data_IF_964811530429
#
_entry.id   IF_964811530429
#
_cell.length_a   1.000
_cell.length_b   1.000
_cell.length_c   1.000
_cell.angle_alpha   90.00
_cell.angle_beta   90.00
_cell.angle_gamma   90.00
#
_symmetry.space_group_name_H-M   'P 1'
#
loop_
_entity.id
_entity.type
_entity.pdbx_description
1 polymer ?
#
# COMPACT_ATOMS: atom_id res chain seq x y z
N UNK A 1 32.71 42.66 28.92
CA UNK A 1 32.16 42.41 28.77
C UNK A 1 31.56 41.52 27.51
N UNK A 2 30.89 40.21 27.91
CA UNK A 2 30.45 39.27 27.15
C UNK A 2 28.99 39.12 26.97
N UNK A 3 28.45 39.12 25.90
CA UNK A 3 27.06 38.99 25.49
C UNK A 3 26.68 37.77 24.79
N UNK A 4 25.98 36.97 26.06
CA UNK A 4 25.93 35.19 25.37
C UNK A 4 24.73 35.55 24.45
N UNK A 5 24.98 35.33 23.27
CA UNK A 5 23.39 35.13 22.49
C UNK A 5 22.78 33.75 22.68
N UNK A 6 21.32 33.64 22.40
CA UNK A 6 20.58 32.46 22.97
C UNK A 6 21.07 31.18 21.78
N UNK A 7 21.60 30.12 22.08
CA UNK A 7 21.71 29.14 21.08
C UNK A 7 20.49 28.39 21.10
N UNK A 8 20.40 28.20 19.50
CA UNK A 8 19.36 27.83 18.48
C UNK A 8 19.28 26.28 19.18
N UNK A 9 18.23 25.44 19.39
CA UNK A 9 18.09 24.15 19.43
C UNK A 9 17.93 23.91 18.13
N UNK A 10 18.09 22.51 17.75
CA UNK A 10 17.67 22.19 16.35
C UNK A 10 16.50 20.88 16.74
N UNK A 11 15.57 22.10 16.12
CA UNK A 11 14.61 21.20 16.07
C UNK A 11 14.51 20.03 15.58
N UNK A 12 14.25 18.81 16.26
CA UNK A 12 14.53 17.33 15.91
C UNK A 12 13.49 17.20 14.89
N UNK A 13 13.07 16.37 14.03
CA UNK A 13 13.09 15.70 12.89
C UNK A 13 11.14 15.65 12.94
N UNK A 14 10.81 15.11 14.22
CA UNK A 14 9.54 14.94 14.94
C UNK A 14 8.62 16.65 14.77
N UNK A 15 8.74 17.35 14.81
CA UNK A 15 8.12 18.43 14.18
C UNK A 15 7.49 18.98 12.98
N UNK A 16 8.31 17.86 11.75
CA UNK A 16 8.13 18.06 10.37
C UNK A 16 6.75 17.13 10.39
N UNK A 17 6.83 15.75 11.20
CA UNK A 17 5.25 15.13 10.81
C UNK A 17 4.53 15.73 11.84
N UNK A 18 4.07 16.36 12.75
CA UNK A 18 2.97 17.16 13.19
C UNK A 18 2.30 18.43 11.86
N UNK A 19 3.09 18.85 11.00
CA UNK A 19 2.58 19.49 10.11
C UNK A 19 1.82 19.12 9.11
N UNK A 20 2.16 17.54 9.00
CA UNK A 20 1.55 17.05 7.83
C UNK A 20 0.01 16.98 8.14
N UNK A 21 -0.48 16.71 9.40
CA UNK A 21 -1.70 16.32 9.23
C UNK A 21 -2.75 17.75 9.46
N UNK A 22 -2.50 18.69 9.40
CA UNK A 22 -3.21 19.71 9.88
C UNK A 22 -3.66 20.35 8.33
N UNK A 23 -2.90 19.92 6.89
CA UNK A 23 -3.38 20.57 5.72
C UNK A 23 -4.76 19.74 5.24
N UNK A 24 -5.30 18.11 5.46
CA UNK A 24 -5.89 18.17 4.74
C UNK A 24 -7.54 17.45 5.59
N UNK A 25 -7.99 18.86 5.86
CA UNK A 25 -9.53 18.91 6.62
C UNK A 25 -10.04 20.04 5.68
N UNK A 26 -10.02 20.09 4.63
CA UNK A 26 -11.35 21.27 3.96
C UNK A 26 -11.20 20.32 2.46
N UNK A 27 -12.57 19.75 2.54
CA UNK A 27 -13.33 19.54 1.49
C UNK A 27 -13.56 18.30 0.83
N UNK A 28 -15.48 18.38 1.82
CA UNK A 28 -15.59 17.01 0.70
C UNK A 28 -17.35 16.96 0.89
N UNK A 29 -17.93 17.30 -0.14
CA UNK A 29 -19.49 17.30 -0.19
C UNK A 29 -19.63 15.51 -0.33
N UNK A 30 -21.17 15.91 0.19
CA UNK A 30 -21.80 14.47 0.31
C UNK A 30 -22.24 13.68 -0.77
N UNK A 31 -21.69 13.26 -1.23
CA UNK A 31 -22.02 11.62 -2.58
C UNK A 31 -21.69 11.10 -1.71
N UNK A 32 -22.56 10.19 -1.04
CA UNK A 32 -22.00 8.55 -0.86
C UNK A 32 -22.77 8.14 -2.39
N UNK A 33 -21.52 7.87 -2.84
CA UNK A 33 -21.82 6.12 -3.36
C UNK A 33 -21.88 5.14 -3.11
N UNK A 34 -22.39 3.89 -3.91
CA UNK A 34 -22.69 2.74 -3.60
C UNK A 34 -20.74 2.09 -3.71
N UNK A 35 -20.48 1.78 -2.34
CA UNK A 35 -18.56 1.81 -2.36
C UNK A 35 -18.06 2.38 -1.51
N UNK A 36 -18.80 3.76 -0.97
CA UNK A 36 -17.88 4.57 -0.27
C UNK A 36 -17.79 3.93 1.03
N UNK A 37 -16.37 4.22 1.97
CA UNK A 37 -16.32 4.07 2.73
C UNK A 37 -17.83 4.75 4.25
N UNK A 38 -17.85 3.82 5.08
CA UNK A 38 -18.91 4.33 6.03
C UNK A 38 -17.90 5.00 7.17
N UNK A 39 -19.26 6.02 7.31
CA UNK A 39 -18.65 7.00 8.04
C UNK A 39 -18.00 6.88 9.57
N UNK A 40 -16.63 7.27 9.31
CA UNK A 40 -15.70 7.15 10.57
C UNK A 40 -15.39 5.79 10.71
N UNK A 41 -15.29 5.64 9.16
CA UNK A 41 -14.61 4.27 8.84
C UNK A 41 -13.42 3.84 7.41
N UNK A 42 -12.85 2.77 7.48
CA UNK A 42 -12.22 2.99 5.79
C UNK A 42 -12.57 1.62 4.82
N UNK A 43 -12.47 2.10 3.83
CA UNK A 43 -12.50 1.13 2.49
C UNK A 43 -10.74 0.14 1.78
N UNK A 44 -10.88 -0.62 1.97
CA UNK A 44 -9.17 -1.26 1.22
C UNK A 44 -9.45 -2.14 0.27
N UNK A 45 -9.30 -1.67 -0.55
CA UNK A 45 -9.61 -2.62 -2.12
C UNK A 45 -8.25 -2.71 -2.80
N UNK A 46 -8.03 -3.98 -2.52
CA UNK A 46 -7.54 -5.01 -3.32
C UNK A 46 -7.56 -5.01 -5.00
N UNK A 47 -7.25 -4.06 -5.99
CA UNK A 47 -8.17 -3.98 -7.28
C UNK A 47 -7.90 -5.10 -8.14
N UNK A 48 -8.77 -5.04 -8.75
CA UNK A 48 -8.16 -6.00 -10.17
C UNK A 48 -7.87 -5.50 -11.63
N UNK A 49 -6.50 -5.51 -11.51
CA UNK A 49 -5.64 -4.50 -12.84
C UNK A 49 -5.32 -5.22 -13.55
N UNK A 50 -4.96 -6.97 -13.24
CA UNK A 50 -4.58 -8.16 -14.28
C UNK A 50 -3.28 -8.27 -13.80
N UNK A 51 -2.53 -8.20 -14.18
CA UNK A 51 -0.97 -8.99 -13.39
C UNK A 51 -0.16 -7.75 -13.00
N UNK A 52 -0.01 -7.49 -11.62
CA UNK A 52 0.87 -6.44 -10.74
C UNK A 52 -0.48 -6.14 -9.51
N UNK A 53 0.01 -5.38 -8.68
CA UNK A 53 -0.40 -4.62 -7.49
C UNK A 53 -1.13 -3.13 -8.07
N UNK A 54 -2.32 -2.67 -7.19
CA UNK A 54 -2.90 -1.57 -7.07
C UNK A 54 -3.84 -2.10 -6.23
N UNK A 55 -3.21 -1.39 -4.72
CA UNK A 55 -4.39 -1.50 -3.77
C UNK A 55 -4.62 0.40 -3.27
N UNK A 56 -5.71 0.18 -3.37
CA UNK A 56 -7.19 1.78 -2.42
C UNK A 56 -6.85 2.08 -1.37
N UNK A 57 -6.43 3.00 -0.93
CA UNK A 57 -7.18 2.60 0.61
C UNK A 57 -7.91 4.43 1.11
N UNK A 58 -8.86 4.03 1.03
CA UNK A 58 -10.20 5.17 1.26
C UNK A 58 -10.75 5.38 2.86
N UNK A 59 -9.87 5.99 3.70
CA UNK A 59 -10.66 6.44 4.80
C UNK A 59 -11.91 7.26 4.69
N UNK A 60 -12.59 7.73 5.53
CA UNK A 60 -13.75 8.71 5.79
C UNK A 60 -13.12 9.93 5.22
N UNK A 61 -14.12 10.68 4.59
CA UNK A 61 -13.51 12.47 5.12
C UNK A 61 -12.16 12.99 4.64
N UNK A 62 -11.04 12.30 3.97
CA UNK A 62 -10.14 12.34 3.69
C UNK A 62 -9.68 11.91 2.07
N UNK A 63 -9.26 12.31 0.97
CA UNK A 63 -8.74 11.54 -0.40
C UNK A 63 -8.15 10.48 0.07
N UNK A 64 -8.29 9.67 -0.79
CA UNK A 64 -7.88 8.28 -1.17
C UNK A 64 -6.39 8.32 -1.39
N UNK A 65 -5.89 6.91 -0.89
CA UNK A 65 -3.92 6.73 -1.44
C UNK A 65 -4.50 5.33 -1.97
N UNK A 66 -3.63 5.77 -3.02
CA UNK A 66 -3.13 4.49 -4.15
C UNK A 66 -1.45 3.96 -3.65
N UNK A 67 -1.46 2.29 -3.78
CA UNK A 67 -1.06 1.83 -3.32
C UNK A 67 0.16 1.44 -4.76
N UNK A 68 0.70 1.76 -5.27
CA UNK A 68 0.89 0.88 -6.43
C UNK A 68 -0.09 1.04 -7.80
N UNK A 69 0.14 1.19 -8.94
CA UNK A 69 -0.70 1.82 -10.55
C UNK A 69 -0.75 0.36 -10.92
N UNK A 70 -0.15 -0.67 -10.76
CA UNK A 70 -0.94 -1.95 -11.78
C UNK A 70 0.58 -1.81 -12.77
N UNK A 71 0.25 -2.30 -13.84
CA UNK A 71 0.96 -2.44 -15.07
C UNK A 71 0.80 -1.58 -15.80
N UNK A 72 1.59 -1.30 -16.77
CA UNK A 72 1.05 -0.60 -18.38
C UNK A 72 -0.41 -0.92 -19.26
N UNK A 73 -1.23 0.07 -19.66
CA UNK A 73 -1.96 -0.45 -20.24
C UNK A 73 -3.33 -1.01 -18.91
N UNK A 74 -3.06 -1.81 -17.99
CA UNK A 74 -4.32 -1.91 -17.01
C UNK A 74 -4.92 -1.00 -16.99
N UNK A 75 -6.06 -1.50 -16.52
CA UNK A 75 -7.31 -0.84 -16.04
C UNK A 75 -7.67 -0.10 -15.05
N UNK A 76 -6.32 0.96 -14.45
CA UNK A 76 -6.52 1.47 -13.24
C UNK A 76 -7.55 2.70 -13.37
N UNK A 77 -7.36 3.30 -14.30
CA UNK A 77 -8.32 4.39 -14.55
C UNK A 77 -9.44 3.75 -14.36
N UNK A 78 -10.09 2.65 -14.83
CA UNK A 78 -11.44 2.04 -14.84
C UNK A 78 -11.52 1.44 -13.63
N UNK A 79 -10.73 1.46 -12.87
CA UNK A 79 -10.49 0.53 -11.32
C UNK A 79 -10.92 2.08 -10.13
N UNK A 80 -10.55 3.05 -10.64
CA UNK A 80 -10.26 4.49 -10.28
C UNK A 80 -12.23 5.04 -10.04
N UNK A 81 -12.21 4.99 -11.39
CA UNK A 81 -13.69 5.76 -11.66
C UNK A 81 -14.97 4.72 -11.00
N UNK A 82 -14.62 3.33 -10.95
CA UNK A 82 -15.58 2.68 -10.63
C UNK A 82 -15.95 2.84 -8.80
N UNK A 83 -14.19 3.05 -8.61
CA UNK A 83 -14.69 3.31 -6.99
C UNK A 83 -15.58 4.81 -7.00
N UNK A 84 -15.36 5.46 -7.77
CA UNK A 84 -15.72 6.88 -7.42
C UNK A 84 -14.82 7.94 -6.82
N UNK A 85 -13.22 7.61 -7.40
CA UNK A 85 -12.12 7.99 -6.97
C UNK A 85 -12.08 9.73 -8.11
N UNK A 86 -12.29 11.19 -7.46
CA UNK A 86 -11.95 11.84 -8.29
C UNK A 86 -10.81 12.71 -8.23
N UNK A 87 -9.92 12.56 -6.97
CA UNK A 87 -8.63 13.16 -6.53
C UNK A 87 -7.98 11.79 -5.61
N UNK A 88 -6.66 11.97 -5.55
CA UNK A 88 -5.85 11.67 -5.05
C UNK A 88 -5.18 12.23 -3.81
N UNK A 89 -4.52 11.90 -2.55
CA UNK A 89 -3.96 12.39 -1.64
C UNK A 89 -2.64 12.30 -1.93
N UNK A 90 -2.31 11.13 -2.13
CA UNK A 90 -0.84 10.23 -2.44
C UNK A 90 -1.17 8.93 -2.98
N UNK A 91 0.18 8.61 -4.51
CA UNK A 91 0.61 7.40 -4.52
C UNK A 91 1.86 7.11 -3.72
N UNK A 92 1.29 5.74 -3.47
CA UNK A 92 2.88 4.65 -2.55
C UNK A 92 3.49 3.95 -3.74
N UNK A 93 4.41 3.94 -3.97
CA UNK A 93 5.46 2.97 -5.37
C UNK A 93 5.86 2.18 -4.49
N UNK A 94 5.29 1.06 -3.76
CA UNK A 94 6.56 -0.41 -3.16
C UNK A 94 7.58 -0.36 -4.07
N UNK A 95 7.71 -0.77 -5.47
CA UNK A 95 9.27 -0.91 -5.73
C UNK A 95 8.99 -0.58 -7.55
N UNK A 96 10.35 -0.77 -8.07
CA UNK A 96 10.11 -0.30 -9.63
C UNK A 96 10.21 -1.67 -10.49
N UNK A 97 9.18 -2.12 -10.18
CA UNK A 97 8.90 -2.97 -11.60
C UNK A 97 7.50 -2.24 -11.83
N UNK A 98 7.14 -2.75 -13.51
CA UNK A 98 6.57 -1.99 -14.56
C UNK A 98 4.71 -2.73 -14.23
N UNK A 99 4.97 -3.73 -13.21
CA UNK A 99 3.36 -4.61 -13.04
C UNK A 99 3.18 -3.82 -11.47
N UNK A 100 3.63 -3.10 -11.25
CA UNK A 100 3.53 -1.59 -9.55
C UNK A 100 3.82 -0.50 -10.20
N UNK A 101 4.40 -0.04 -11.12
CA UNK A 101 4.45 1.37 -11.41
C UNK A 101 4.01 1.78 -12.65
N UNK A 102 3.43 0.82 -13.58
CA UNK A 102 2.98 1.26 -15.05
C UNK A 102 2.09 1.93 -14.78
N UNK A 103 0.69 1.63 -14.14
CA UNK A 103 -0.20 2.79 -14.16
C UNK A 103 -0.02 4.30 -13.36
N UNK A 104 1.25 3.97 -12.86
CA UNK A 104 1.09 4.88 -12.30
C UNK A 104 1.14 6.61 -12.98
N UNK A 105 1.50 6.56 -14.39
CA UNK A 105 1.79 7.88 -15.41
C UNK A 105 0.24 8.10 -15.91
N UNK A 106 -0.43 7.09 -15.59
CA UNK A 106 -1.89 7.63 -16.42
C UNK A 106 -2.57 8.24 -14.76
N UNK A 107 -2.10 7.69 -13.82
CA UNK A 107 -2.68 8.21 -12.53
C UNK A 107 -2.09 9.24 -11.99
N UNK A 108 -1.15 9.76 -12.46
CA UNK A 108 -0.55 11.52 -12.81
C UNK A 108 -0.99 12.29 -13.85
N UNK A 109 -1.38 11.37 -14.57
CA UNK A 109 -2.15 12.94 -15.72
C UNK A 109 -3.69 12.94 -15.48
N UNK A 110 -4.46 12.33 -13.99
CA UNK A 110 -5.90 12.67 -14.18
C UNK A 110 -6.15 13.21 -12.61
N UNK A 111 -5.11 12.44 -11.82
CA UNK A 111 -6.00 12.51 -10.09
C UNK A 111 -5.25 13.32 -9.42
N UNK A 112 -4.10 14.41 -9.91
CA UNK A 112 -3.73 14.78 -9.47
C UNK A 112 -2.70 14.95 -8.12
N UNK A 113 -2.11 13.67 -7.16
CA UNK A 113 -1.66 13.07 -6.38
C UNK A 113 -0.52 14.86 -5.85
N UNK A 114 -1.13 14.87 -4.30
CA UNK A 114 -0.14 16.02 -4.07
C UNK A 114 1.20 15.15 -3.64
N UNK A 115 1.17 13.98 -3.89
CA UNK A 115 2.59 12.87 -2.97
C UNK A 115 2.65 11.69 -3.94
N UNK A 116 4.42 11.46 -4.37
CA UNK A 116 4.68 10.47 -4.63
C UNK A 116 5.64 9.58 -3.40
N UNK A 117 5.22 9.03 -2.80
CA UNK A 117 5.90 7.70 -1.68
C UNK A 117 6.49 6.83 -2.11
N UNK A 118 7.95 6.77 -1.72
CA UNK A 118 8.70 5.69 -2.54
C UNK A 118 10.16 5.58 -1.55
N UNK A 119 10.61 4.38 -1.55
CA UNK A 119 11.95 4.21 -1.36
C UNK A 119 13.07 4.02 -2.84
N UNK A 120 13.04 3.40 -3.91
CA UNK A 120 13.34 3.90 -5.06
C UNK A 120 12.38 3.95 -6.10
N UNK A 121 12.70 4.46 -6.92
CA UNK A 121 11.61 4.58 -8.56
C UNK A 121 12.49 4.92 -9.87
N UNK A 122 11.96 4.90 -11.16
CA UNK A 122 12.82 4.98 -12.04
C UNK A 122 12.45 6.70 -12.27
N UNK A 123 13.52 7.10 -12.57
CA UNK A 123 14.12 8.54 -12.94
C UNK A 123 13.07 9.16 -13.83
N UNK A 124 12.00 8.77 -15.01
CA UNK A 124 11.51 9.03 -15.46
C UNK A 124 9.75 9.21 -14.75
N UNK A 125 9.56 8.38 -13.58
CA UNK A 125 8.52 8.50 -13.22
C UNK A 125 8.75 9.65 -11.88
N UNK A 126 9.87 9.62 -11.71
CA UNK A 126 10.24 11.02 -10.81
C UNK A 126 10.08 11.93 -11.59
N UNK A 127 10.65 12.28 -12.75
CA UNK A 127 10.75 13.51 -13.70
C UNK A 127 9.14 13.81 -14.06
N UNK A 128 8.17 12.85 -14.11
CA UNK A 128 6.43 12.88 -14.95
C UNK A 128 6.07 13.45 -13.20
N UNK A 129 6.40 13.17 -12.38
CA UNK A 129 5.33 13.57 -11.00
C UNK A 129 6.02 14.66 -10.80
N UNK A 130 7.02 15.22 -10.92
CA UNK A 130 7.21 16.81 -10.51
C UNK A 130 6.41 17.15 -11.91
N UNK A 131 6.45 17.22 -13.16
CA UNK A 131 6.10 17.67 -14.13
C UNK A 131 4.70 18.01 -13.98
N UNK A 132 3.57 16.71 -13.13
CA UNK A 132 2.52 17.15 -12.96
C UNK A 132 1.98 17.96 -11.62
N UNK A 133 2.96 18.17 -11.08
CA UNK A 133 2.71 18.60 -9.65
C UNK A 133 2.49 18.03 -8.55
N UNK A 134 3.07 16.64 -8.66
CA UNK A 134 3.29 15.68 -7.78
C UNK A 134 4.54 15.91 -7.30
N UNK A 135 4.71 16.02 -5.40
CA UNK A 135 5.74 16.07 -4.79
C UNK A 135 6.56 14.81 -4.39
N UNK A 136 7.14 13.96 -5.17
CA UNK A 136 8.17 12.65 -4.58
C UNK A 136 8.78 12.76 -3.31
N UNK A 137 8.51 11.98 -2.23
CA UNK A 137 8.96 12.29 -0.56
C UNK A 137 9.48 10.91 -0.61
N UNK A 138 10.54 10.34 -0.31
CA UNK A 138 11.53 9.28 -0.38
C UNK A 138 10.91 8.75 1.42
N UNK A 139 10.29 7.51 1.76
CA UNK A 139 10.53 6.78 3.04
C UNK A 139 11.55 5.42 3.05
N UNK A 140 11.09 4.78 4.49
CA UNK A 140 11.69 4.13 5.11
C UNK A 140 11.35 3.83 6.08
N UNK A 141 11.41 2.20 6.76
CA UNK A 141 11.79 1.36 7.76
C UNK A 141 11.59 2.47 9.34
N UNK A 142 10.92 2.49 9.95
CA UNK A 142 10.28 3.33 10.88
C UNK A 142 9.53 4.77 10.83
N UNK A 143 9.02 5.25 9.35
CA UNK A 143 8.15 6.13 9.13
C UNK A 143 6.88 5.58 9.25
N UNK A 144 6.28 6.77 9.68
CA UNK A 144 4.86 5.86 9.93
C UNK A 144 3.99 7.40 8.92
N UNK A 145 3.10 6.95 8.59
CA UNK A 145 2.16 7.69 7.71
C UNK A 145 0.51 7.80 7.63
N UNK A 146 0.08 8.67 8.15
CA UNK A 146 -1.16 8.64 8.25
C UNK A 146 -2.03 8.78 7.33
N UNK A 147 -3.03 8.25 7.32
CA UNK A 147 -3.99 9.01 6.21
C UNK A 147 -5.65 8.91 7.01
N UNK A 148 -6.16 9.92 7.65
CA UNK A 148 -7.35 10.31 8.23
C UNK A 148 -7.30 8.84 9.57
N UNK A 149 -7.83 8.44 9.23
CA UNK A 149 -8.00 7.16 10.89
C UNK A 149 -7.10 5.73 10.69
N UNK A 150 -6.60 6.14 9.28
CA UNK A 150 -5.43 4.75 8.77
C UNK A 150 -4.30 5.32 8.88
N UNK A 151 -3.25 4.37 9.63
CA UNK A 151 -2.15 4.60 9.96
C UNK A 151 -0.97 3.68 9.08
N UNK A 152 -0.33 3.40 8.55
CA UNK A 152 0.67 3.18 7.98
C UNK A 152 2.16 3.10 8.56
N UNK A 153 2.86 1.95 9.27
CA UNK A 153 4.16 2.03 9.58
C UNK A 153 4.62 1.03 8.83
N UNK A 154 6.07 1.81 8.43
CA UNK A 154 7.09 1.02 7.24
C UNK A 154 7.57 0.24 8.15
N UNK A 155 7.86 -1.04 7.71
CA UNK A 155 8.93 -2.27 8.17
C UNK A 155 9.84 -2.50 7.38
N UNK A 156 10.12 -1.95 6.00
CA UNK A 156 10.93 -2.07 5.35
C UNK A 156 11.11 -1.35 4.12
N UNK A 157 11.67 -0.68 3.10
CA UNK A 157 13.48 -1.48 3.52
C UNK A 157 13.90 0.00 4.65
N UNK A 158 15.05 -0.69 5.34
CA UNK A 158 15.59 0.24 6.46
C UNK A 158 16.77 1.44 5.64
N UNK A 159 16.36 2.71 6.29
CA UNK A 159 16.84 3.69 5.78
C UNK A 159 18.41 3.98 5.46
N UNK A 160 19.29 2.47 5.68
CA UNK A 160 20.47 2.36 4.83
C UNK A 160 20.13 1.61 4.08
N UNK A 161 19.94 1.92 2.51
CA UNK A 161 19.90 0.84 1.25
C UNK A 161 20.89 0.00 1.13
N UNK A 162 22.17 0.29 1.81
CA UNK A 162 23.35 -0.54 1.44
C UNK A 162 23.16 -1.59 2.63
N UNK A 163 21.78 -1.68 3.41
CA UNK A 163 21.43 -3.10 4.13
C UNK A 163 20.66 -3.42 3.71
N UNK A 164 20.32 -3.35 2.53
CA UNK A 164 19.55 -4.20 1.21
C UNK A 164 20.75 -4.96 0.85
N UNK A 165 20.88 -6.00 0.42
CA UNK A 165 22.13 -6.29 -0.24
C UNK A 165 21.94 -7.38 -1.35
N UNK A 166 21.10 -7.63 -1.83
CA UNK A 166 20.35 -7.83 -2.62
C UNK A 166 19.72 -7.11 -4.08
N UNK A 167 20.29 -6.81 -5.08
CA UNK A 167 19.78 -6.60 -6.11
C UNK A 167 19.02 -6.56 -6.94
N UNK A 168 17.85 -7.30 -6.64
CA UNK A 168 16.36 -7.73 -7.00
C UNK A 168 15.88 -6.72 -6.49
N UNK A 169 15.16 -5.68 -6.87
CA UNK A 169 14.09 -4.69 -7.03
C UNK A 169 12.77 -4.86 -5.94
N UNK A 170 12.60 -6.10 -6.05
CA UNK A 170 11.35 -7.11 -4.89
C UNK A 170 12.22 -7.15 -3.42
N UNK A 171 13.44 -6.62 -3.51
CA UNK A 171 14.09 -6.66 -1.86
C UNK A 171 14.01 -5.35 -1.59
N UNK A 172 13.97 -4.70 -2.33
CA UNK A 172 13.72 -2.71 -2.20
C UNK A 172 12.48 -2.59 -1.90
N UNK A 173 11.09 -3.71 -1.92
CA UNK A 173 9.72 -3.28 -1.97
C UNK A 173 9.27 -2.95 -0.73
N UNK A 174 8.58 -1.45 -0.37
CA UNK A 174 8.01 -1.04 0.93
C UNK A 174 7.14 -2.09 1.45
N UNK A 175 7.41 -2.33 2.65
CA UNK A 175 6.58 -3.17 3.54
C UNK A 175 5.73 -2.29 4.32
N UNK A 176 4.76 -2.51 4.13
CA UNK A 176 3.52 -1.20 5.67
C UNK A 176 2.62 -2.19 6.01
N UNK A 177 2.33 -1.46 7.45
CA UNK A 177 1.83 -2.16 8.07
C UNK A 177 0.80 -1.27 8.14
N UNK A 178 -0.58 -1.50 8.29
CA UNK A 178 -1.78 -0.71 8.18
C UNK A 178 -2.67 -1.12 8.85
N UNK A 179 -2.87 -0.11 9.96
CA UNK A 179 -3.95 0.18 11.48
C UNK A 179 -4.89 0.79 11.20
N UNK A 180 -6.01 -0.04 11.50
CA UNK A 180 -7.42 0.80 11.92
C UNK A 180 -7.96 0.76 13.09
N UNK A 181 -7.70 0.86 14.38
CA UNK A 181 -8.04 0.71 15.58
C UNK A 181 -7.36 -0.69 16.30
N UNK A 182 -8.13 -1.86 15.89
CA UNK A 182 -7.66 -3.06 16.18
C UNK A 182 -7.52 -3.81 15.02
N UNK A 183 -7.89 -3.61 13.92
CA UNK A 183 -7.93 -4.08 12.61
C UNK A 183 -5.92 -3.78 12.25
N UNK A 184 -5.14 -5.10 11.34
CA UNK A 184 -4.21 -4.93 11.11
C UNK A 184 -4.06 -5.87 10.25
N UNK A 185 -3.16 -5.25 8.91
CA UNK A 185 -3.06 -5.36 7.51
C UNK A 185 -1.90 -5.33 7.08
N UNK A 186 -0.84 -6.63 6.80
CA UNK A 186 0.83 -6.25 6.32
C UNK A 186 0.55 -6.10 4.43
N UNK A 187 1.05 -5.32 4.01
CA UNK A 187 1.08 -4.56 2.33
C UNK A 187 2.69 -5.48 2.29
N UNK A 188 3.00 -6.22 1.55
CA UNK A 188 4.33 -6.81 1.17
C UNK A 188 4.84 -6.21 0.13
N UNK A 189 4.07 -5.64 -0.70
CA UNK A 189 4.69 -5.12 -2.25
C UNK A 189 5.09 -7.00 -2.69
N UNK A 190 6.70 -6.94 -3.52
CA UNK A 190 7.14 -8.18 -4.12
C UNK A 190 7.86 -8.47 -2.76
N UNK A 191 7.87 -8.11 -1.38
CA UNK A 191 9.24 -8.87 -0.87
C UNK A 191 8.65 -9.95 0.00
N UNK A 192 9.40 -10.79 -0.81
CA UNK A 192 8.80 -12.18 0.23
C UNK A 192 9.50 -12.47 1.60
N UNK A 193 8.85 -12.90 2.20
CA UNK A 193 9.56 -13.57 3.93
C UNK A 193 11.02 -13.93 4.46
N UNK A 194 11.36 -14.24 3.22
CA UNK A 194 12.65 -14.54 3.53
C UNK A 194 13.43 -13.53 3.06
N UNK A 195 13.43 -12.50 2.58
CA UNK A 195 13.90 -11.04 1.61
C UNK A 195 13.83 -10.18 3.08
N UNK A 196 12.66 -10.38 4.25
CA UNK A 196 12.75 -9.19 4.75
C UNK A 196 12.51 -9.50 6.45
N UNK A 197 12.98 -9.52 7.25
CA UNK A 197 12.75 -10.06 8.30
C UNK A 197 11.90 -9.29 9.43
N UNK A 198 10.44 -9.40 9.11
CA UNK A 198 9.51 -8.92 9.55
C UNK A 198 8.37 -9.63 10.58
N UNK A 199 8.37 -9.02 11.82
CA UNK A 199 7.83 -9.71 12.93
C UNK A 199 7.02 -8.61 13.22
N UNK A 200 6.02 -8.72 12.28
CA UNK A 200 4.40 -7.35 12.46
C UNK A 200 3.36 -8.18 14.04
N UNK A 201 3.94 -9.33 14.20
CA UNK A 201 3.06 -9.82 14.86
C UNK A 201 1.29 -10.15 13.93
N UNK A 202 0.39 -10.73 14.86
CA UNK A 202 -1.11 -11.30 14.62
C UNK A 202 -1.60 -10.21 13.40
N UNK A 203 -2.16 -10.74 12.25
CA UNK A 203 -2.91 -9.86 11.47
C UNK A 203 -4.16 -9.89 10.91
N UNK A 204 -4.73 -9.16 11.06
CA UNK A 204 -6.10 -9.86 10.25
C UNK A 204 -5.94 -10.21 8.80
N UNK A 205 -5.72 -9.45 8.04
CA UNK A 205 -5.29 -9.41 6.42
C UNK A 205 -3.52 -9.42 6.45
N UNK A 206 -3.06 -10.51 5.02
CA UNK A 206 -2.27 -10.60 4.22
C UNK A 206 -2.46 -10.08 2.49
N UNK A 207 -1.79 -9.26 2.27
CA UNK A 207 -1.49 -9.38 0.78
C UNK A 207 -0.48 -10.18 0.95
N UNK A 208 -0.38 -10.61 0.04
CA UNK A 208 0.51 -12.21 -0.06
C UNK A 208 1.43 -11.41 -1.23
N UNK A 209 2.93 -11.43 -0.59
CA UNK A 209 3.72 -10.98 -1.58
C UNK A 209 3.77 -11.61 -2.98
N UNK A 210 4.60 -10.69 -4.08
CA UNK A 210 4.73 -11.52 -4.94
C UNK A 210 3.69 -12.19 -6.20
N UNK A 211 2.35 -11.73 -6.13
CA UNK A 211 1.72 -12.48 -6.92
C UNK A 211 1.11 -13.88 -6.41
N UNK A 212 1.77 -14.51 -5.10
CA UNK A 212 1.95 -15.14 -4.54
C UNK A 212 3.20 -16.76 -5.39
N UNK A 213 4.01 -15.95 -5.51
CA UNK A 213 5.34 -16.86 -5.76
C UNK A 213 5.53 -17.84 -4.81
N UNK A 214 6.49 -18.69 -5.20
CA UNK A 214 6.83 -19.66 -4.23
C UNK A 214 7.90 -19.06 -3.10
N UNK A 215 6.99 -18.41 -2.54
CA UNK A 215 8.13 -17.89 -0.97
C UNK A 215 7.93 -19.23 0.29
N UNK A 216 9.76 -19.85 -0.06
CA UNK A 216 10.22 -20.67 0.79
C UNK A 216 10.06 -20.08 3.05
N UNK A 217 9.73 -19.14 3.22
CA UNK A 217 10.01 -17.79 3.76
C UNK A 217 8.44 -17.60 4.26
N UNK A 218 7.17 -17.79 3.33
CA UNK A 218 5.99 -17.77 4.01
C UNK A 218 5.46 -18.64 5.23
N UNK A 219 5.51 -19.67 5.44
CA UNK A 219 5.51 -20.65 6.22
C UNK A 219 5.66 -20.23 7.74
N UNK A 220 6.97 -19.75 7.54
CA UNK A 220 7.54 -19.19 9.22
C UNK A 220 7.13 -17.81 9.15
N UNK A 221 6.28 -16.71 7.89
CA UNK A 221 5.43 -15.62 8.50
C UNK A 221 4.23 -15.94 9.10
N UNK A 222 4.13 -16.76 8.20
CA UNK A 222 1.95 -17.24 8.62
C UNK A 222 1.79 -17.93 10.33
N UNK A 223 3.37 -18.47 10.78
CA UNK A 223 3.11 -19.12 12.07
C UNK A 223 3.05 -17.93 13.12
N UNK A 224 3.91 -16.35 12.64
CA UNK A 224 3.75 -15.47 13.57
C UNK A 224 2.70 -14.97 13.39
N UNK A 225 1.77 -14.45 12.38
CA UNK A 225 0.83 -13.77 11.84
C UNK A 225 -0.65 -13.89 11.99
N UNK A 226 -0.70 -15.26 11.76
CA UNK A 226 -1.75 -16.30 11.72
C UNK A 226 -2.88 -15.61 11.18
N UNK A 227 -2.75 -14.76 9.75
CA UNK A 227 -3.91 -13.98 9.03
C UNK A 227 -5.00 -14.66 9.12
N UNK A 228 -6.38 -13.97 9.35
CA UNK A 228 -7.68 -14.49 8.89
C UNK A 228 -7.63 -14.99 7.06
N UNK A 229 -7.34 -13.90 6.72
CA UNK A 229 -7.69 -13.88 5.21
C UNK A 229 -6.61 -13.01 4.50
N UNK A 230 -6.19 -13.83 3.49
CA UNK A 230 -5.01 -13.61 2.39
C UNK A 230 -5.51 -13.56 1.08
N UNK A 231 -4.64 -12.18 0.57
CA UNK A 231 -5.42 -11.58 -0.88
C UNK A 231 -4.18 -11.71 -1.50
N UNK A 232 -4.21 -12.21 -2.83
CA UNK A 232 -3.50 -12.41 -3.73
C UNK A 232 -3.74 -11.71 -4.93
N UNK A 233 -3.78 -10.00 -5.35
CA UNK A 233 -3.43 -9.54 -6.38
C UNK A 233 -2.75 -10.35 -7.52
N UNK A 234 -3.37 -10.81 -8.53
CA UNK A 234 -3.05 -11.69 -9.80
C UNK A 234 -3.86 -11.21 -10.83
N UNK A 235 -3.08 -11.68 -12.14
CA UNK A 235 -3.96 -11.48 -13.35
C UNK A 235 -4.90 -12.72 -13.99
N UNK A 236 -5.73 -12.74 -14.52
CA UNK A 236 -5.80 -13.97 -14.97
C UNK A 236 -5.60 -14.04 -16.36
N UNK A 237 -5.24 -15.91 -16.63
CA UNK A 237 -4.39 -16.12 -17.48
C UNK A 237 -3.00 -16.12 -17.54
N UNK A 238 -2.39 -15.18 -16.37
CA UNK A 238 -0.80 -14.76 -16.00
C UNK A 238 0.10 -15.52 -16.35
N UNK A 239 1.65 -15.54 -16.97
CA UNK A 239 2.20 -16.44 -17.57
C UNK A 239 3.10 -17.01 -17.21
N UNK A 240 3.24 -16.39 -15.60
CA UNK A 240 4.06 -16.40 -14.53
C UNK A 240 4.10 -17.60 -13.71
N UNK A 241 2.80 -18.28 -13.60
CA UNK A 241 2.07 -19.58 -12.52
C UNK A 241 2.03 -19.40 -11.49
N UNK A 242 1.92 -17.74 -11.32
CA UNK A 242 1.24 -17.27 -10.05
C UNK A 242 -0.60 -17.24 -9.60
N UNK A 243 -0.98 -17.77 -8.51
CA UNK A 243 -0.09 -18.24 -7.23
C UNK A 243 0.44 -19.60 -7.38
N UNK A 244 2.07 -19.52 -6.82
CA UNK A 244 2.08 -20.87 -7.07
C UNK A 244 1.28 -21.92 -5.62
N UNK A 245 1.16 -23.28 -6.27
CA UNK A 245 0.77 -24.20 -5.53
C UNK A 245 1.31 -24.36 -3.79
N UNK A 246 2.85 -24.47 -4.10
CA UNK A 246 2.67 -24.29 -2.36
C UNK A 246 2.52 -23.04 -1.69
N UNK A 247 2.97 -21.72 -2.30
CA UNK A 247 1.79 -20.48 -1.53
C UNK A 247 0.31 -21.11 -1.09
N UNK A 248 -0.62 -21.47 -2.39
CA UNK A 248 -2.25 -21.44 -1.88
C UNK A 248 -2.14 -23.05 -0.60
N UNK A 249 -1.10 -23.78 -0.33
CA UNK A 249 -0.94 -24.76 0.28
C UNK A 249 -0.47 -24.38 1.61
N UNK A 250 0.29 -23.89 2.17
CA UNK A 250 0.79 -22.92 2.82
C UNK A 250 -0.45 -21.84 3.70
N UNK A 251 -0.83 -20.81 2.82
CA UNK A 251 -1.89 -20.53 2.90
C UNK A 251 -2.86 -21.34 3.47
N UNK A 252 -3.44 -22.33 3.59
CA UNK A 252 -4.82 -23.39 3.37
C UNK A 252 -4.07 -23.93 4.65
N UNK A 253 -3.06 -24.47 4.75
CA UNK A 253 -2.65 -25.23 5.94
C UNK A 253 -2.73 -24.01 7.63
N UNK A 254 -2.35 -22.96 7.42
CA UNK A 254 -2.37 -21.84 8.26
C UNK A 254 -4.21 -21.61 8.73
N UNK A 255 -4.67 -21.61 7.88
CA UNK A 255 -6.07 -21.58 7.97
C UNK A 255 -6.77 -20.66 7.30
N UNK A 256 -6.00 -19.38 6.73
CA UNK A 256 -6.39 -18.79 6.30
C UNK A 256 -7.48 -18.69 5.17
N UNK A 257 -8.44 -17.81 4.76
CA UNK A 257 -9.47 -17.87 3.92
C UNK A 257 -8.62 -16.98 2.67
N UNK A 258 -8.92 -17.46 1.16
CA UNK A 258 -7.70 -17.15 0.26
C UNK A 258 -8.67 -16.56 -0.34
N UNK A 259 -8.46 -15.21 -1.20
CA UNK A 259 -9.20 -14.45 -1.94
C UNK A 259 -8.25 -14.24 -2.98
N UNK A 260 -8.28 -13.96 -4.20
CA UNK A 260 -7.67 -13.85 -5.52
C UNK A 260 -8.58 -12.66 -6.59
N UNK A 261 -8.01 -11.73 -6.97
CA UNK A 261 -8.06 -10.80 -8.36
C UNK A 261 -8.33 -11.51 -8.96
N UNK A 262 -8.06 -12.91 -10.06
CA UNK A 262 -8.73 -13.07 -11.12
C UNK A 262 -9.48 -14.55 -11.05
N UNK A 263 -9.89 -14.68 -9.82
CA UNK A 263 -11.02 -15.69 -9.38
C UNK A 263 -12.31 -14.43 -9.08
N UNK A 264 -11.62 -13.50 -8.00
CA UNK A 264 -13.04 -12.76 -6.80
C UNK A 264 -13.67 -11.64 -7.64
N UNK A 265 -12.58 -10.83 -8.58
CA UNK A 265 -12.04 -9.67 -8.81
C UNK A 265 -11.57 -8.70 -8.11
N UNK A 266 -12.01 -7.20 -7.86
CA UNK A 266 -11.95 -6.64 -7.01
C UNK A 266 -11.71 -6.97 -5.41
N UNK A 267 -10.94 -6.91 -4.59
CA UNK A 267 -11.25 -7.42 -3.09
C UNK A 267 -11.44 -6.34 -2.14
N UNK A 268 -12.49 -6.16 -1.48
CA UNK A 268 -12.88 -4.89 -0.74
C UNK A 268 -13.16 -5.26 0.93
N UNK A 269 -12.63 -4.76 1.65
CA UNK A 269 -12.43 -4.79 3.32
C UNK A 269 -12.82 -4.02 3.66
N UNK A 270 -14.04 -3.81 4.16
CA UNK A 270 -14.70 -2.56 4.72
C UNK A 270 -14.67 -1.82 5.83
N UNK A 271 -14.46 -1.45 6.74
CA UNK A 271 -13.95 -1.26 7.94
C UNK A 271 -14.88 -0.54 8.87
N UNK A 272 -15.63 -0.51 9.75
CA UNK A 272 -16.53 0.52 10.69
C UNK A 272 -16.86 0.19 11.99
N UNK A 273 -18.30 0.04 12.49
CA UNK A 273 -18.78 -0.08 13.98
C UNK A 273 -18.74 -1.39 14.21
N UNK A 274 -19.01 -2.34 13.00
CA UNK A 274 -19.03 -3.86 13.39
C UNK A 274 -17.29 -4.37 13.18
N UNK A 275 -17.16 -5.95 12.96
CA UNK A 275 -16.25 -6.46 12.52
C UNK A 275 -15.95 -6.20 11.26
N UNK A 276 -15.00 -6.66 10.80
CA UNK A 276 -14.35 -6.13 8.98
C UNK A 276 -15.77 -6.51 8.33
N UNK A 277 -15.66 -6.77 7.52
CA UNK A 277 -16.82 -7.17 6.01
C UNK A 277 -15.50 -6.97 4.92
N UNK A 278 -15.69 -8.40 4.09
CA UNK A 278 -15.10 -8.60 2.88
C UNK A 278 -16.41 -8.36 1.81
N UNK A 279 -15.81 -8.33 0.62
CA UNK A 279 -16.77 -8.10 -0.73
C UNK A 279 -16.34 -8.24 -1.57
N UNK A 280 -16.48 -8.59 -2.69
CA UNK A 280 -15.62 -9.26 -3.77
C UNK A 280 -16.50 -8.49 -5.22
N UNK A 281 -15.84 -8.42 -5.98
CA UNK A 281 -16.45 -8.06 -7.41
C UNK A 281 -16.90 -8.96 -8.60
N UNK A 282 -16.91 -10.06 -8.06
CA UNK A 282 -17.72 -11.35 -9.14
C UNK A 282 -18.01 -12.11 -7.61
#
# INVERSE_FOLDING_TARGET
>A
GGTDGPGWIPMSAVAAVALLAAVLLLGGGDRRELGSPPPGGARIEVLDVGQGDAILLRPDAVDPVLVDGGPPGGDIEGALDSAGVDDLSAVLLTHEHLDHFGGIFDVLGRYDPDRLLYDQAPPDLLSAARSAGTVPVRISQGDTIGFGDLEMEILWPPADAAAVTDDDPNSHSIVGLLEWRRFRMLLTGDAEAGMAPLDPGPLDVLKVAHHGSDDTGLPGLLARTSPRLAVIPVGEGNTYGHPDASTLDDLGAAGSRILRTDEDGTVSIVLGDGPPRVETGR
#
